data_IF_917396711854
#
_entry.id   IF_917396711854
#
_cell.length_a   1.000
_cell.length_b   1.000
_cell.length_c   1.000
_cell.angle_alpha   90.00
_cell.angle_beta   90.00
_cell.angle_gamma   90.00
#
_symmetry.space_group_name_H-M   'P 1'
#
loop_
_entity.id
_entity.type
_entity.pdbx_description
1 polymer ?
#
# COMPACT_ATOMS: atom_id res chain seq x y z
N UNK A 1 -20.87 23.27 -72.30
CA UNK A 1 -20.33 22.27 -71.65
C UNK A 1 -19.34 22.20 -71.03
N UNK A 2 -18.86 23.07 -70.17
CA UNK A 2 -17.53 23.29 -69.12
C UNK A 2 -17.26 22.28 -68.47
N UNK A 3 -16.41 21.67 -68.05
CA UNK A 3 -15.88 20.60 -67.55
C UNK A 3 -15.15 21.21 -66.18
N UNK A 4 -15.35 21.04 -64.87
CA UNK A 4 -15.24 21.55 -63.53
C UNK A 4 -13.94 20.42 -63.68
N UNK A 5 -12.29 21.14 -63.35
CA UNK A 5 -11.36 20.25 -62.65
C UNK A 5 -11.35 20.76 -61.69
N UNK A 6 -11.76 19.94 -60.81
CA UNK A 6 -11.48 19.92 -59.32
C UNK A 6 -9.93 19.05 -59.34
N UNK A 7 -8.33 19.21 -58.66
CA UNK A 7 -8.43 19.59 -56.80
C UNK A 7 -7.74 18.25 -56.38
N UNK A 8 -6.50 17.93 -56.45
CA UNK A 8 -6.35 16.92 -55.71
C UNK A 8 -4.42 17.90 -55.36
N UNK A 9 -4.67 18.94 -54.24
CA UNK A 9 -2.49 19.00 -53.65
C UNK A 9 -2.84 17.53 -52.20
N UNK A 10 -1.95 16.72 -53.15
CA UNK A 10 -1.48 15.86 -51.81
C UNK A 10 -0.32 16.45 -51.11
N UNK A 11 -1.09 16.71 -49.77
CA UNK A 11 -0.03 17.23 -48.93
C UNK A 11 0.18 15.77 -47.46
N UNK A 12 1.50 15.76 -48.17
CA UNK A 12 2.71 14.95 -47.15
C UNK A 12 2.90 15.22 -45.83
N UNK A 13 2.07 14.99 -45.06
CA UNK A 13 2.20 14.87 -43.11
C UNK A 13 2.92 14.19 -43.47
N UNK A 14 4.36 14.37 -43.25
CA UNK A 14 5.73 12.96 -42.75
C UNK A 14 5.45 13.33 -40.98
N UNK A 15 4.87 12.51 -40.28
CA UNK A 15 4.60 12.17 -39.17
C UNK A 15 6.11 11.81 -38.27
N UNK A 16 6.71 12.92 -37.81
CA UNK A 16 7.98 12.17 -37.30
C UNK A 16 7.69 11.54 -35.73
N UNK A 17 7.52 10.54 -35.73
CA UNK A 17 7.70 9.69 -34.51
C UNK A 17 8.41 9.98 -33.37
N UNK A 18 8.65 11.31 -32.66
CA UNK A 18 9.02 11.37 -31.26
C UNK A 18 8.54 10.28 -29.99
N UNK A 19 8.77 9.23 -29.85
CA UNK A 19 8.92 8.48 -29.01
C UNK A 19 9.90 8.87 -27.79
N UNK A 20 9.12 9.88 -26.66
CA UNK A 20 8.93 9.90 -25.72
C UNK A 20 8.94 8.94 -24.58
N UNK A 21 10.05 7.97 -24.44
CA UNK A 21 10.62 7.20 -23.63
C UNK A 21 10.83 8.19 -22.85
N UNK A 22 10.38 7.95 -21.36
CA UNK A 22 10.33 8.82 -20.30
C UNK A 22 11.02 7.59 -19.55
N UNK A 23 12.65 7.32 -19.60
CA UNK A 23 12.94 6.83 -18.70
C UNK A 23 12.84 7.23 -17.23
N UNK A 24 12.00 6.72 -16.27
CA UNK A 24 12.10 7.54 -14.85
C UNK A 24 13.36 6.99 -14.00
N UNK A 25 14.04 7.41 -14.30
CA UNK A 25 15.13 7.53 -13.49
C UNK A 25 14.92 7.85 -11.74
N UNK A 26 14.99 6.44 -11.43
CA UNK A 26 14.63 6.12 -10.08
C UNK A 26 15.77 6.39 -8.88
N UNK A 27 16.34 7.52 -9.53
CA UNK A 27 17.41 8.27 -8.03
C UNK A 27 16.66 8.73 -7.66
N UNK A 28 15.82 9.61 -7.67
CA UNK A 28 15.06 10.50 -6.43
C UNK A 28 14.36 9.30 -5.39
N UNK A 29 14.34 8.50 -5.52
CA UNK A 29 14.53 7.30 -3.88
C UNK A 29 15.25 7.07 -3.44
N UNK A 30 16.86 7.72 -3.73
CA UNK A 30 17.87 7.73 -2.60
C UNK A 30 18.23 8.55 -1.27
N UNK A 31 16.49 9.72 -1.63
CA UNK A 31 17.12 10.93 -0.99
C UNK A 31 16.11 10.53 0.38
N UNK A 32 15.44 9.77 0.50
CA UNK A 32 14.87 8.90 1.78
C UNK A 32 15.85 8.26 2.09
N UNK A 33 16.54 7.07 1.59
CA UNK A 33 17.91 6.21 1.82
C UNK A 33 18.98 7.82 3.13
N UNK A 34 18.66 8.79 2.78
CA UNK A 34 19.75 10.07 3.29
C UNK A 34 18.69 9.95 4.68
N UNK A 35 17.55 10.28 4.74
CA UNK A 35 17.17 10.09 6.07
C UNK A 35 17.20 8.78 6.88
N UNK A 36 17.15 7.84 6.21
CA UNK A 36 17.88 6.60 7.07
C UNK A 36 19.43 6.83 7.62
N UNK A 37 20.24 7.06 6.72
CA UNK A 37 21.52 7.36 7.12
C UNK A 37 21.25 8.21 8.23
N UNK A 38 20.89 9.08 8.85
CA UNK A 38 21.09 10.07 9.90
C UNK A 38 20.76 9.37 10.84
N UNK A 39 19.99 7.84 11.12
CA UNK A 39 19.59 7.58 12.10
C UNK A 39 20.54 6.84 12.77
N UNK A 40 22.00 6.59 13.55
CA UNK A 40 23.46 6.31 13.55
C UNK A 40 24.25 6.07 12.44
N UNK A 41 25.51 6.21 12.95
CA UNK A 41 26.39 5.93 11.80
C UNK A 41 26.26 4.43 12.77
N UNK A 42 25.76 3.41 11.98
CA UNK A 42 26.00 1.92 11.54
C UNK A 42 27.24 1.74 11.09
N UNK A 43 28.42 1.40 10.80
CA UNK A 43 29.63 1.46 9.87
C UNK A 43 29.06 -0.25 8.71
N UNK A 44 29.07 0.98 7.84
CA UNK A 44 28.73 -0.31 6.40
C UNK A 44 29.11 -1.46 6.23
N UNK A 45 28.69 -2.65 7.19
CA UNK A 45 28.97 -3.35 6.78
C UNK A 45 27.95 -4.15 5.57
N UNK A 46 28.36 -5.08 4.92
CA UNK A 46 28.22 -5.66 3.64
C UNK A 46 26.23 -5.88 3.80
N UNK A 47 25.65 -5.55 2.89
CA UNK A 47 24.62 -5.76 2.92
C UNK A 47 24.05 -7.37 3.22
N UNK A 48 23.90 -7.42 4.70
CA UNK A 48 23.07 -9.02 4.76
C UNK A 48 22.47 -9.09 4.15
N UNK A 49 22.37 -10.70 3.50
CA UNK A 49 21.82 -11.05 2.38
C UNK A 49 20.08 -11.30 3.04
N UNK A 50 19.57 -10.81 3.06
CA UNK A 50 18.29 -11.12 2.83
C UNK A 50 17.64 -12.72 3.32
N UNK A 51 17.92 -13.43 4.62
CA UNK A 51 18.00 -14.70 5.08
C UNK A 51 16.61 -15.46 4.14
N UNK A 52 16.62 -15.89 3.31
CA UNK A 52 15.39 -16.71 3.07
C UNK A 52 14.57 -17.18 3.80
N UNK A 53 13.68 -16.65 4.53
CA UNK A 53 12.71 -17.08 5.39
C UNK A 53 11.85 -18.24 4.52
N UNK A 54 12.23 -19.65 4.72
CA UNK A 54 11.55 -20.94 4.41
C UNK A 54 10.94 -20.98 5.76
N UNK A 55 9.44 -20.20 5.04
CA UNK A 55 8.47 -20.71 6.09
C UNK A 55 7.76 -21.68 4.95
N UNK A 56 8.31 -22.99 5.22
CA UNK A 56 7.87 -24.08 4.62
C UNK A 56 6.72 -24.85 5.97
N UNK A 57 6.14 -24.53 6.44
CA UNK A 57 5.34 -24.77 7.53
C UNK A 57 4.07 -25.97 7.24
N UNK A 58 3.78 -27.18 6.86
CA UNK A 58 3.01 -27.08 6.45
C UNK A 58 1.44 -26.97 7.60
N UNK A 59 0.06 -26.57 7.46
CA UNK A 59 -0.60 -25.94 7.86
C UNK A 59 -0.92 -24.57 8.33
N UNK A 60 0.15 -23.65 8.04
CA UNK A 60 -0.03 -22.69 8.29
C UNK A 60 -0.79 -21.65 7.38
N UNK A 61 -1.34 -21.76 6.31
CA UNK A 61 -2.55 -21.11 5.72
C UNK A 61 -3.88 -22.02 5.66
N UNK A 62 -4.41 -22.40 6.82
CA UNK A 62 -5.24 -23.29 7.17
C UNK A 62 -6.80 -22.23 7.52
N UNK A 63 -6.70 -20.94 7.84
CA UNK A 63 -7.29 -20.39 8.99
C UNK A 63 -7.82 -19.11 7.72
N UNK A 64 -7.30 -18.94 6.21
CA UNK A 64 -7.39 -17.85 5.15
C UNK A 64 -8.35 -19.06 4.40
N UNK A 65 -9.26 -18.10 4.08
CA UNK A 65 -10.74 -18.95 3.52
C UNK A 65 -10.82 -18.28 2.19
N UNK A 66 -9.79 -17.35 1.58
CA UNK A 66 -9.84 -16.87 0.14
C UNK A 66 -9.44 -17.94 -1.21
N UNK A 67 -10.19 -17.60 -2.28
CA UNK A 67 -9.44 -18.44 -3.48
C UNK A 67 -9.00 -17.30 -3.98
N UNK A 68 -7.60 -17.66 -4.98
CA UNK A 68 -7.65 -17.15 -5.89
C UNK A 68 -7.98 -17.48 -7.52
N UNK A 69 -8.22 -16.28 -8.46
CA UNK A 69 -8.65 -16.66 -9.21
C UNK A 69 -7.33 -17.59 -10.14
N UNK A 70 -7.90 -18.01 -11.51
CA UNK A 70 -6.60 -19.03 -12.15
C UNK A 70 -5.31 -18.46 -12.80
N UNK A 71 -6.30 -17.60 -13.25
CA UNK A 71 -4.68 -16.51 -13.77
C UNK A 71 -3.97 -15.33 -12.88
N UNK A 72 -4.25 -15.47 -11.68
CA UNK A 72 -3.62 -15.22 -10.74
C UNK A 72 -1.58 -16.05 -11.01
N UNK A 73 -0.90 -15.14 -10.94
CA UNK A 73 0.11 -16.19 -11.54
C UNK A 73 1.22 -16.58 -9.61
N UNK A 74 1.22 -17.66 -9.62
CA UNK A 74 1.95 -18.87 -8.96
C UNK A 74 2.94 -17.74 -7.94
N UNK A 75 3.71 -16.66 -8.40
CA UNK A 75 4.45 -16.14 -7.39
C UNK A 75 3.90 -14.61 -6.63
N UNK A 76 2.99 -14.87 -7.28
CA UNK A 76 1.86 -13.76 -6.46
C UNK A 76 1.56 -14.14 -5.94
N UNK A 77 0.70 -15.53 -6.19
CA UNK A 77 -0.40 -16.23 -4.67
C UNK A 77 0.69 -16.69 -3.61
N UNK A 78 1.79 -16.79 -4.02
CA UNK A 78 3.14 -17.21 -3.03
C UNK A 78 3.61 -16.26 -2.04
N UNK A 79 3.70 -14.90 -2.63
CA UNK A 79 4.09 -13.80 -1.64
C UNK A 79 2.69 -13.41 -0.76
N UNK A 80 1.79 -13.51 -1.54
CA UNK A 80 0.35 -13.32 -0.66
C UNK A 80 0.07 -14.27 0.52
N UNK A 81 -0.13 -15.35 0.08
CA UNK A 81 0.27 -16.68 1.02
C UNK A 81 0.99 -16.25 2.30
N UNK A 82 2.29 -15.54 2.01
CA UNK A 82 4.00 -16.04 2.74
C UNK A 82 3.47 -14.29 4.04
N UNK A 83 2.90 -13.44 3.12
CA UNK A 83 2.52 -12.49 3.67
C UNK A 83 1.06 -12.19 4.53
N UNK A 84 0.19 -12.94 4.58
CA UNK A 84 -0.66 -13.55 5.11
C UNK A 84 -0.29 -14.53 6.35
N UNK A 85 0.29 -15.08 6.22
CA UNK A 85 0.96 -16.24 7.23
C UNK A 85 1.96 -15.53 7.89
N UNK A 86 2.47 -14.47 7.84
CA UNK A 86 3.02 -13.39 8.47
C UNK A 86 2.40 -13.12 9.89
N UNK A 87 1.06 -12.28 9.46
CA UNK A 87 0.19 -11.71 9.99
C UNK A 87 -0.37 -12.30 10.82
N UNK A 88 -0.55 -13.30 10.56
CA UNK A 88 -1.55 -14.88 11.31
C UNK A 88 -0.05 -14.95 12.88
N UNK A 89 1.41 -14.96 12.48
CA UNK A 89 2.32 -14.95 13.59
C UNK A 89 2.36 -13.59 14.56
N UNK A 90 1.22 -12.87 14.20
CA UNK A 90 1.79 -11.39 15.12
C UNK A 90 1.13 -11.79 16.54
N UNK A 91 1.52 -11.26 17.42
CA UNK A 91 1.30 -11.30 18.78
C UNK A 91 1.41 -9.88 19.22
N UNK A 92 0.89 -9.02 20.23
CA UNK A 92 0.96 -7.98 20.60
C UNK A 92 1.25 -8.14 22.59
N UNK A 93 1.68 -7.88 23.21
CA UNK A 93 1.07 -7.56 24.84
C UNK A 93 0.34 -6.13 24.78
N UNK A 94 -0.13 -5.30 24.10
CA UNK A 94 -0.95 -4.61 24.39
C UNK A 94 -1.78 -4.14 23.39
N UNK A 95 -2.89 -2.77 22.92
CA UNK A 95 -3.54 -2.31 21.79
C UNK A 95 -4.03 -1.17 22.50
N UNK A 96 -3.66 -0.45 20.84
CA UNK A 96 -4.35 1.42 21.14
C UNK A 96 -5.71 1.05 20.89
N UNK A 97 -6.49 2.22 21.30
CA UNK A 97 -8.44 2.24 21.12
C UNK A 97 -8.96 2.30 20.15
N UNK A 98 -7.82 2.90 19.14
CA UNK A 98 -8.32 3.28 17.57
C UNK A 98 -8.30 1.70 16.76
N UNK A 99 -6.92 1.03 17.51
CA UNK A 99 -6.69 -0.18 16.94
C UNK A 99 -7.82 -1.50 17.61
N UNK A 100 -8.08 -1.24 18.62
CA UNK A 100 -9.17 -2.34 18.51
C UNK A 100 -10.56 -2.06 18.45
N UNK A 101 -11.03 -0.61 18.12
CA UNK A 101 -11.79 -0.64 17.33
C UNK A 101 -12.10 -1.39 16.25
N UNK A 102 -10.96 -1.63 14.81
CA UNK A 102 -10.87 -1.91 13.68
C UNK A 102 -10.35 -3.20 13.86
N UNK A 103 -9.38 -3.83 14.74
CA UNK A 103 -8.75 -4.91 14.17
C UNK A 103 -9.25 -6.04 15.42
N UNK A 104 -9.43 -5.13 16.54
CA UNK A 104 -9.39 -5.81 17.91
C UNK A 104 -7.85 -5.78 18.29
N UNK A 105 -7.55 -7.05 18.99
CA UNK A 105 -6.30 -6.99 19.35
C UNK A 105 -4.96 -7.04 18.33
N UNK A 106 -3.81 -6.96 19.11
CA UNK A 106 -2.92 -6.90 18.05
C UNK A 106 -2.05 -8.46 17.66
N UNK A 107 -3.31 -8.99 17.55
CA UNK A 107 -3.38 -10.82 17.29
C UNK A 107 -3.61 -11.09 15.74
N UNK A 108 -2.81 -11.93 15.62
CA UNK A 108 -3.22 -12.62 14.25
C UNK A 108 -4.13 -13.31 13.82
N UNK A 109 -5.12 -13.94 15.01
CA UNK A 109 -6.39 -14.82 14.72
C UNK A 109 -7.30 -13.19 14.56
N UNK A 110 -6.97 -12.00 14.83
CA UNK A 110 -8.11 -10.96 14.80
C UNK A 110 -8.07 -10.36 13.52
N UNK A 111 -6.55 -9.98 13.34
CA UNK A 111 -6.36 -9.96 11.44
C UNK A 111 -6.92 -10.81 10.29
N UNK A 112 -6.53 -12.15 11.24
CA UNK A 112 -7.11 -13.28 10.09
C UNK A 112 -8.41 -12.94 9.80
N UNK A 113 -9.63 -12.61 10.83
CA UNK A 113 -11.02 -12.93 11.11
C UNK A 113 -11.49 -11.54 10.60
N UNK A 114 -10.43 -10.07 10.31
CA UNK A 114 -11.11 -9.26 9.90
C UNK A 114 -10.67 -9.21 8.25
N UNK A 115 -9.53 -9.97 7.61
CA UNK A 115 -9.38 -10.30 6.17
C UNK A 115 -10.28 -10.86 5.83
N UNK A 116 -10.80 -12.35 6.74
CA UNK A 116 -11.35 -13.52 6.01
C UNK A 116 -13.40 -12.71 6.03
N UNK A 117 -13.17 -11.89 6.84
CA UNK A 117 -15.09 -11.52 7.19
C UNK A 117 -15.59 -10.87 5.69
N UNK A 118 -13.79 -10.17 4.74
CA UNK A 118 -14.43 -8.80 3.87
C UNK A 118 -14.00 -9.46 2.38
N UNK A 119 -12.63 -10.36 2.56
CA UNK A 119 -11.94 -10.81 0.75
C UNK A 119 -12.25 -12.58 1.20
N UNK A 120 -12.86 -12.74 -0.18
CA UNK A 120 -13.51 -14.33 -0.17
C UNK A 120 -12.18 -14.91 -1.74
N UNK A 121 -12.14 -13.30 -2.47
CA UNK A 121 -11.44 -13.55 -3.73
C UNK A 121 -10.41 -12.83 -4.08
N UNK A 122 -9.01 -13.34 -4.47
CA UNK A 122 -7.74 -12.50 -5.02
C UNK A 122 -7.70 -12.95 -6.66
N UNK A 123 -7.73 -11.90 -7.31
CA UNK A 123 -7.43 -11.49 -8.82
C UNK A 123 -6.47 -10.41 -9.24
N UNK A 124 -6.08 -10.79 -10.55
CA UNK A 124 -5.18 -9.48 -11.27
C UNK A 124 -6.23 -8.06 -11.67
N UNK A 125 -5.80 -7.26 -12.00
CA UNK A 125 -6.23 -6.18 -12.60
C UNK A 125 -5.50 -5.06 -12.67
N UNK A 126 -5.36 -4.11 -13.46
CA UNK A 126 -4.45 -3.15 -13.93
C UNK A 126 -4.74 -1.88 -13.22
N UNK A 127 -6.14 -2.06 -11.76
CA UNK A 127 -6.42 -0.93 -10.74
C UNK A 127 -6.44 0.71 -11.77
N UNK A 128 -6.52 0.90 -13.02
CA UNK A 128 -7.12 1.75 -13.15
C UNK A 128 -5.62 2.76 -13.67
N UNK A 129 -4.15 2.13 -13.25
CA UNK A 129 -3.26 3.10 -13.15
C UNK A 129 -1.69 2.06 -12.90
N UNK A 130 -0.68 2.68 -13.71
CA UNK A 130 0.57 1.85 -14.07
C UNK A 130 1.31 1.58 -12.71
N UNK A 131 0.85 2.49 -11.59
CA UNK A 131 1.82 2.56 -9.83
C UNK A 131 0.76 1.87 -8.98
N UNK A 132 -0.33 1.20 -9.48
CA UNK A 132 -1.19 0.63 -8.28
C UNK A 132 -0.67 -0.56 -8.17
N UNK A 133 -0.61 -0.92 -6.84
CA UNK A 133 -0.07 -1.68 -6.05
C UNK A 133 -1.31 -2.84 -6.05
N UNK A 134 -2.63 -2.92 -5.70
CA UNK A 134 -3.85 -3.72 -5.40
C UNK A 134 -4.76 -2.92 -5.58
N UNK A 135 -5.98 -2.82 -5.35
CA UNK A 135 -7.54 -2.09 -5.77
C UNK A 135 -8.49 -3.03 -4.90
N UNK A 136 -9.90 -2.57 -4.86
CA UNK A 136 -10.77 -3.07 -4.70
C UNK A 136 -11.67 -2.36 -5.62
N UNK A 137 -12.49 -3.11 -6.40
CA UNK A 137 -13.85 -2.11 -7.56
C UNK A 137 -14.97 -2.80 -6.53
N UNK A 138 -15.42 -1.87 -5.98
CA UNK A 138 -16.73 -2.65 -4.94
C UNK A 138 -17.69 -2.99 -5.51
N UNK A 139 -18.48 -2.21 -7.03
CA UNK A 139 -19.61 -2.37 -7.73
C UNK A 139 -19.13 -3.67 -8.80
N UNK A 140 -18.11 -4.19 -8.89
CA UNK A 140 -17.85 -5.62 -9.70
C UNK A 140 -17.82 -6.71 -8.65
N UNK A 141 -17.10 -6.78 -8.11
CA UNK A 141 -17.22 -7.74 -6.74
C UNK A 141 -16.91 -7.25 -5.12
N UNK A 142 -17.71 -6.85 -4.30
CA UNK A 142 -17.15 -6.05 -3.20
C UNK A 142 -16.56 -6.97 -2.12
N UNK A 143 -16.35 -7.97 -1.91
CA UNK A 143 -15.69 -8.87 -1.45
C UNK A 143 -14.08 -9.43 -2.33
N UNK A 144 -14.08 -8.98 -3.18
CA UNK A 144 -13.01 -9.25 -3.96
C UNK A 144 -11.75 -8.19 -3.69
N UNK A 145 -10.59 -8.95 -3.86
CA UNK A 145 -9.03 -7.63 -4.11
C UNK A 145 -8.17 -7.83 -5.22
N UNK A 146 -8.18 -6.98 -5.70
CA UNK A 146 -7.25 -6.92 -7.40
C UNK A 146 -5.87 -6.74 -7.22
N UNK A 147 -4.76 -7.40 -7.11
CA UNK A 147 -3.35 -7.44 -7.01
C UNK A 147 -2.76 -6.92 -8.90
N UNK A 148 -1.76 -6.13 -8.98
CA UNK A 148 -1.24 -5.92 -9.85
C UNK A 148 0.30 -5.96 -9.83
N UNK A 149 0.83 -6.36 -10.93
CA UNK A 149 1.96 -6.73 -11.10
C UNK A 149 2.62 -6.42 -9.55
N UNK A 150 2.81 -4.77 -9.81
CA UNK A 150 3.35 -3.85 -8.40
C UNK A 150 3.50 -5.00 -7.15
N UNK A 151 2.62 -5.90 -6.98
CA UNK A 151 2.53 -6.20 -5.55
C UNK A 151 4.29 -7.30 -5.20
N UNK A 152 4.35 -7.65 -6.44
CA UNK A 152 6.06 -8.39 -6.30
C UNK A 152 7.26 -7.67 -7.16
N UNK A 153 6.90 -6.83 -7.98
CA UNK A 153 7.54 -6.28 -8.95
C UNK A 153 8.94 -5.63 -8.11
N UNK A 154 8.08 -4.75 -7.02
CA UNK A 154 9.20 -4.22 -6.53
C UNK A 154 9.74 -4.47 -5.01
N UNK A 155 10.80 -4.83 -4.19
CA UNK A 155 11.45 -5.02 -3.75
C UNK A 155 10.79 -3.99 -2.35
N UNK A 156 9.42 -4.32 -1.48
CA UNK A 156 9.62 -4.01 -0.42
C UNK A 156 9.37 -4.60 0.83
N UNK A 157 9.57 -4.15 1.99
CA UNK A 157 9.36 -5.14 2.87
C UNK A 157 8.42 -5.61 3.40
N UNK A 158 7.96 -6.94 3.92
CA UNK A 158 7.00 -7.90 3.76
C UNK A 158 5.56 -7.42 4.48
N UNK A 159 6.21 -6.16 5.33
CA UNK A 159 5.35 -4.96 6.24
C UNK A 159 4.75 -4.30 5.84
N UNK A 160 5.01 -3.75 4.79
CA UNK A 160 4.57 -2.59 3.36
C UNK A 160 3.51 -3.37 2.42
N UNK A 161 4.16 -4.75 2.42
CA UNK A 161 2.85 -5.06 1.48
C UNK A 161 1.53 -5.71 2.04
N UNK A 162 1.37 -6.17 3.56
CA UNK A 162 0.75 -6.07 4.37
C UNK A 162 0.05 -5.01 4.70
N UNK A 163 0.23 -3.74 4.68
CA UNK A 163 -0.07 -2.80 4.74
C UNK A 163 -1.39 -2.25 3.53
N UNK A 164 -0.70 -2.58 2.52
CA UNK A 164 -1.37 -2.71 1.25
C UNK A 164 -2.51 -3.38 1.54
N UNK A 165 -2.76 -4.91 1.73
CA UNK A 165 -3.49 -5.92 1.66
C UNK A 165 -4.61 -5.37 2.52
N UNK A 166 -4.37 -4.77 3.75
CA UNK A 166 -4.89 -4.57 4.75
C UNK A 166 -6.13 -3.11 4.48
N UNK A 167 -4.85 -2.15 3.96
CA UNK A 167 -5.68 -0.86 3.54
C UNK A 167 -7.10 -1.38 1.88
N UNK A 168 -6.83 -2.04 1.40
CA UNK A 168 -7.63 -2.65 -0.05
C UNK A 168 -8.49 -3.14 0.83
N UNK A 169 -8.30 -3.97 2.18
CA UNK A 169 -9.39 -4.87 3.07
C UNK A 169 -10.42 -3.59 3.57
N UNK A 170 -10.43 -2.55 3.80
CA UNK A 170 -11.27 -1.20 3.74
C UNK A 170 -12.23 -1.25 3.01
N UNK A 171 -11.39 -0.80 1.65
CA UNK A 171 -12.58 -0.55 0.52
C UNK A 171 -13.63 -1.62 0.75
N UNK A 172 -13.76 -2.60 0.76
CA UNK A 172 -14.80 -4.18 1.09
C UNK A 172 -15.94 -3.44 1.96
N UNK A 173 -15.90 -2.20 2.55
CA UNK A 173 -16.99 -2.07 4.10
C UNK A 173 -17.75 -0.86 3.53
N UNK A 174 -18.86 -1.75 2.73
CA UNK A 174 -19.93 -0.95 2.00
C UNK A 174 -20.92 -0.36 3.12
N UNK A 175 -21.11 -0.56 4.06
CA UNK A 175 -21.78 0.09 5.48
C UNK A 175 -21.21 1.28 5.81
N UNK A 176 -19.75 1.58 5.69
CA UNK A 176 -18.98 2.72 6.10
C UNK A 176 -18.49 3.19 4.22
N UNK A 177 -19.23 3.63 3.50
CA UNK A 177 -19.03 4.01 1.66
C UNK A 177 -17.59 3.55 1.70
N UNK A 178 -17.40 2.35 1.64
CA UNK A 178 -16.21 1.63 1.28
C UNK A 178 -15.18 2.31 1.30
N UNK A 179 -14.97 3.19 2.59
CA UNK A 179 -13.94 4.53 3.00
C UNK A 179 -12.78 4.59 1.82
N UNK A 180 -14.33 5.50 0.73
CA UNK A 180 -13.40 5.85 -0.06
C UNK A 180 -12.27 6.95 -0.07
N UNK A 181 -11.05 6.85 -0.74
CA UNK A 181 -10.05 8.15 -0.21
C UNK A 181 -10.81 9.74 -0.67
N UNK A 182 -10.07 10.06 0.36
CA UNK A 182 -10.54 12.10 -0.06
C UNK A 182 -8.83 12.42 -0.88
N UNK A 183 -9.12 13.07 -0.91
CA UNK A 183 -8.42 14.17 -2.27
C UNK A 183 -7.55 15.10 -1.28
N UNK A 184 -6.07 14.41 -2.19
CA UNK A 184 -5.23 15.38 -0.79
C UNK A 184 -5.13 16.80 -1.49
N UNK A 185 -4.58 17.67 -0.60
CA UNK A 185 -4.91 19.17 -0.43
C UNK A 185 -3.52 19.61 -2.16
N UNK A 186 -3.93 21.20 -3.12
CA UNK A 186 -2.93 21.37 -3.39
C UNK A 186 -2.57 22.71 -3.17
N UNK A 187 -1.33 23.18 -2.94
CA UNK A 187 -0.20 22.01 -2.68
C UNK A 187 0.06 21.17 -1.16
N UNK A 188 -0.19 19.91 -1.58
CA UNK A 188 0.35 18.77 -0.50
C UNK A 188 1.54 18.79 -0.38
N UNK A 189 2.39 19.69 0.80
CA UNK A 189 3.29 19.22 1.45
C UNK A 189 3.10 18.65 3.08
N UNK A 190 4.58 18.56 3.42
CA UNK A 190 4.90 18.14 4.80
C UNK A 190 5.34 18.99 5.60
N UNK A 191 5.51 18.93 6.78
CA UNK A 191 5.61 19.48 8.08
C UNK A 191 6.98 19.86 8.11
N UNK A 192 8.10 20.49 6.59
CA UNK A 192 8.95 20.61 6.28
C UNK A 192 8.58 21.77 4.63
N UNK A 193 7.14 21.38 4.72
CA UNK A 193 7.10 22.01 2.89
C UNK A 193 8.04 21.55 2.02
N UNK A 194 7.91 20.22 1.81
CA UNK A 194 8.15 19.32 1.35
C UNK A 194 7.34 19.05 0.29
N UNK A 195 7.10 18.30 -0.52
CA UNK A 195 6.02 18.02 -1.55
C UNK A 195 5.79 16.85 -1.03
N UNK A 196 4.82 16.14 -0.65
CA UNK A 196 3.77 14.73 -0.32
C UNK A 196 4.45 13.93 -1.27
N UNK A 197 5.24 12.77 -1.07
CA UNK A 197 5.39 11.71 -2.48
C UNK A 197 4.71 10.68 -1.77
N UNK A 198 4.69 9.47 -2.89
CA UNK A 198 4.20 8.22 -2.58
C UNK A 198 5.54 7.86 -1.92
N UNK A 199 5.43 6.80 -1.17
CA UNK A 199 7.11 6.04 -0.40
C UNK A 199 7.17 5.03 -1.82
N UNK A 200 6.54 4.32 -2.14
CA UNK A 200 6.16 3.54 -3.09
C UNK A 200 6.63 3.73 -4.50
N UNK A 201 6.57 4.72 -4.98
CA UNK A 201 6.90 5.16 -6.18
C UNK A 201 7.66 6.19 -6.77
N UNK A 202 7.62 7.21 -5.59
CA UNK A 202 7.88 8.80 -6.11
C UNK A 202 7.37 9.72 -6.25
N UNK A 203 6.32 9.63 -7.02
CA UNK A 203 4.83 10.29 -7.11
C UNK A 203 4.56 11.38 -6.51
N UNK A 204 4.06 12.38 -7.05
CA UNK A 204 3.23 13.68 -6.27
C UNK A 204 2.09 12.88 -5.95
N UNK A 205 1.42 13.38 -4.48
CA UNK A 205 0.49 13.02 -4.04
C UNK A 205 -1.30 14.28 -3.87
N UNK A 206 -0.31 15.40 -4.29
CA UNK A 206 -1.16 16.63 -4.71
C UNK A 206 -1.86 16.65 -5.48
N UNK A 207 -3.15 16.75 -5.43
CA UNK A 207 -4.51 16.68 -6.00
C UNK A 207 -5.11 15.13 -6.20
N UNK A 208 -4.71 14.18 -5.53
CA UNK A 208 -5.02 12.79 -5.48
C UNK A 208 -5.71 11.81 -5.00
N UNK A 209 -6.54 10.96 -5.12
CA UNK A 209 -7.35 10.39 -4.19
C UNK A 209 -6.51 9.73 -3.03
N UNK A 210 -5.66 10.26 -2.69
CA UNK A 210 -4.49 9.63 -1.64
C UNK A 210 -4.42 9.40 0.20
N UNK A 211 -5.90 10.46 0.48
CA UNK A 211 -5.57 10.81 1.56
C UNK A 211 -7.06 9.91 2.35
N UNK A 212 -6.96 10.38 3.61
CA UNK A 212 -8.23 9.88 3.92
C UNK A 212 -8.41 11.18 5.20
N UNK A 213 -9.59 11.18 5.67
CA UNK A 213 -10.71 12.28 6.69
C UNK A 213 -10.42 11.98 7.70
N UNK A 214 -10.21 10.40 8.34
CA UNK A 214 -10.79 10.26 9.69
C UNK A 214 -9.64 9.13 9.63
N UNK A 215 -9.16 9.01 11.26
CA UNK A 215 -8.61 7.33 11.43
C UNK A 215 -9.15 6.94 11.36
N UNK A 216 -10.40 5.85 10.44
CA UNK A 216 -10.95 5.16 10.31
C UNK A 216 -10.76 4.46 8.58
N UNK A 217 -10.24 5.35 7.67
CA UNK A 217 -9.81 5.71 6.62
C UNK A 217 -8.95 4.59 5.94
N UNK A 218 -9.03 4.00 4.42
CA UNK A 218 -8.13 2.87 4.38
C UNK A 218 -6.46 3.25 4.90
N UNK A 219 -6.02 4.86 4.60
CA UNK A 219 -4.89 4.84 4.88
C UNK A 219 -4.74 4.92 7.07
N UNK A 220 -5.65 5.47 7.13
CA UNK A 220 -5.69 5.87 8.72
C UNK A 220 -5.38 4.38 9.42
N UNK A 221 -6.10 3.40 8.87
CA UNK A 221 -6.62 2.24 9.56
C UNK A 221 -4.90 1.17 9.63
N UNK A 222 -4.68 1.19 7.92
CA UNK A 222 -3.19 1.18 8.05
C UNK A 222 -2.35 1.45 8.55
N UNK A 223 -1.98 2.06 8.77
CA UNK A 223 -1.38 3.78 9.79
C UNK A 223 -1.27 2.23 10.99
N UNK A 224 -2.87 2.50 11.49
CA UNK A 224 -2.86 2.59 12.85
C UNK A 224 -2.80 1.20 13.59
N UNK A 225 -2.72 0.05 12.07
CA UNK A 225 -1.91 -1.30 12.30
C UNK A 225 -0.80 -1.67 12.62
N UNK A 226 -0.08 -0.65 11.35
CA UNK A 226 1.39 -0.80 11.34
C UNK A 226 2.26 -0.12 12.98
N UNK A 227 1.62 0.96 13.77
CA UNK A 227 2.21 1.83 14.58
C UNK A 227 1.72 0.90 15.70
N UNK A 228 0.41 0.16 15.85
CA UNK A 228 0.59 -0.82 17.32
C UNK A 228 1.30 -2.14 17.03
N UNK A 229 1.60 -2.61 15.54
CA UNK A 229 2.24 -3.04 15.26
C UNK A 229 4.60 -2.76 15.78
N UNK A 230 4.48 -1.73 15.32
CA UNK A 230 5.92 -1.25 15.87
C UNK A 230 5.70 -1.10 17.24
N UNK A 231 4.94 -0.91 18.00
CA UNK A 231 4.90 -0.36 19.69
C UNK A 231 4.64 -1.31 20.68
N UNK A 232 4.03 -2.75 20.00
CA UNK A 232 2.94 -3.76 21.02
C UNK A 232 3.34 -5.74 20.31
N UNK A 233 4.34 -5.59 19.34
CA UNK A 233 4.17 -6.67 18.69
C UNK A 233 5.73 -7.43 19.29
N UNK A 234 4.98 -8.56 19.97
CA UNK A 234 6.04 -9.15 21.04
C UNK A 234 6.50 -10.39 20.08
N UNK A 235 6.10 -11.03 19.44
CA UNK A 235 6.47 -11.85 18.42
C UNK A 235 7.50 -11.09 17.26
N UNK A 236 7.61 -10.12 16.90
CA UNK A 236 8.26 -9.33 15.41
C UNK A 236 9.57 -8.74 16.06
N UNK A 237 10.51 -9.24 14.98
CA UNK A 237 11.25 -8.90 15.10
C UNK A 237 11.88 -7.28 14.98
N UNK A 238 12.91 -6.59 15.43
CA UNK A 238 13.57 -5.45 15.37
C UNK A 238 13.16 -4.70 14.33
N UNK A 239 14.14 -4.99 13.25
CA UNK A 239 13.68 -4.84 11.67
C UNK A 239 12.25 -4.49 11.32
N UNK A 240 11.15 -5.88 11.50
CA UNK A 240 9.90 -5.61 11.29
C UNK A 240 9.06 -4.46 11.95
N UNK A 241 9.38 -4.46 13.56
CA UNK A 241 8.89 -3.01 13.74
C UNK A 241 9.39 -1.90 13.53
N UNK A 242 10.40 -1.76 12.93
CA UNK A 242 11.23 -0.63 12.47
C UNK A 242 10.42 -0.42 11.41
N UNK A 243 10.45 -1.41 10.39
CA UNK A 243 9.43 -0.91 8.90
C UNK A 243 8.31 -0.56 9.30
N UNK A 244 7.68 -1.55 10.50
CA UNK A 244 6.41 -0.76 10.43
C UNK A 244 6.21 0.55 10.94
N UNK A 245 6.97 0.74 11.97
CA UNK A 245 7.12 2.40 12.08
C UNK A 245 7.35 3.46 10.74
N UNK A 246 8.21 3.44 9.80
CA UNK A 246 8.67 4.19 9.04
C UNK A 246 7.46 3.94 7.93
N UNK A 247 6.20 3.32 7.57
CA UNK A 247 5.55 3.04 6.74
C UNK A 247 4.26 3.84 7.71
N UNK A 248 3.74 3.42 8.86
CA UNK A 248 3.18 3.74 9.39
C UNK A 248 3.49 5.48 9.44
N UNK A 249 3.97 5.87 9.60
CA UNK A 249 4.55 7.60 9.74
C UNK A 249 4.67 8.49 8.59
N UNK A 250 4.98 7.32 7.19
CA UNK A 250 4.27 7.84 5.85
C UNK A 250 3.08 8.11 5.96
N UNK A 251 2.66 6.89 5.66
CA UNK A 251 0.77 6.92 5.65
C UNK A 251 0.15 8.32 6.75
N UNK A 252 0.70 8.18 7.68
CA UNK A 252 0.17 9.48 9.03
C UNK A 252 0.03 10.87 8.38
N UNK A 253 1.10 11.01 7.60
CA UNK A 253 0.88 12.12 6.60
C UNK A 253 -0.33 12.03 5.66
N UNK A 254 -0.58 11.30 4.98
CA UNK A 254 -1.73 11.07 4.29
C UNK A 254 -3.29 11.34 4.91
N UNK A 255 -3.45 11.31 6.74
CA UNK A 255 -4.56 11.95 6.94
C UNK A 255 -4.52 13.29 6.50
N UNK A 256 -5.76 14.35 6.35
CA UNK A 256 -5.81 15.68 5.96
C UNK A 256 -6.78 16.18 7.10
N UNK A 257 -7.12 15.80 8.09
CA UNK A 257 -8.50 16.31 8.72
C UNK A 257 -8.07 16.64 10.33
N UNK A 258 -7.52 17.76 10.31
CA UNK A 258 -6.70 18.32 12.09
C UNK A 258 -7.12 17.72 12.83
N UNK A 259 -8.79 17.34 13.37
CA UNK A 259 -9.16 16.22 14.23
C UNK A 259 -8.61 14.58 14.23
N UNK A 260 -8.75 14.18 13.20
CA UNK A 260 -8.24 12.93 12.87
C UNK A 260 -6.84 12.92 13.57
N UNK A 261 -5.89 13.73 12.89
CA UNK A 261 -4.22 13.50 13.56
C UNK A 261 -4.36 13.88 14.62
N UNK A 262 -4.91 14.29 15.13
CA UNK A 262 -4.94 14.89 16.99
C UNK A 262 -5.23 13.24 17.36
N UNK A 263 -6.84 13.02 17.07
CA UNK A 263 -7.00 12.17 17.62
C UNK A 263 -6.08 10.76 17.82
N UNK A 264 -5.40 10.19 16.29
CA UNK A 264 -3.98 9.43 16.01
C UNK A 264 -3.41 9.50 17.27
N UNK A 265 -2.76 10.95 17.13
CA UNK A 265 -1.58 11.43 18.12
C UNK A 265 -1.57 11.07 19.45
N UNK A 266 -2.86 11.34 20.22
CA UNK A 266 -3.30 10.96 21.31
C UNK A 266 -3.52 9.30 21.60
N UNK A 267 -3.82 8.47 20.76
CA UNK A 267 -3.85 7.25 20.88
C UNK A 267 -2.29 6.16 20.83
N UNK A 268 -1.34 7.18 19.62
CA UNK A 268 -0.21 6.21 19.45
C UNK A 268 0.56 6.79 19.67
N UNK A 269 1.23 8.29 19.42
CA UNK A 269 2.36 8.70 19.77
C UNK A 269 2.78 9.72 20.91
N UNK A 270 1.80 9.22 22.02
CA UNK A 270 2.00 9.67 23.72
C UNK A 270 2.35 8.17 24.20
#
# INVERSE_FOLDING_TARGET
MIKKLIGLAAVLFTVTAVSWAQDVDFTQAINSRKMMNQAGKISSGAPVPAAPYKLDIPGLFKDFTFTFDSDVPVKIQTQTRKDLAFIQSVKGTSVSNLHKKIFGQVDGSDYTRFFNTRIKGIGMDDCGSPIAVACVIPFYDSSKMWLTQNYIKFSHPQIARIMVVFHETRHTESNNGNWSHATCPTPFTDENGQNMQSIWTGSSLAGEGACDRTPFGSYGSSMIMLKNIQKFCSTCTDKVRMDAGIYADDQFKRIIDPGAKKAIREDLYK
#
